data_IF_215853889101
#
_entry.id   IF_215853889101
#
_cell.length_a   1.000
_cell.length_b   1.000
_cell.length_c   1.000
_cell.angle_alpha   90.00
_cell.angle_beta   90.00
_cell.angle_gamma   90.00
#
_symmetry.space_group_name_H-M   'P 1'
#
loop_
_entity.id
_entity.type
_entity.pdbx_description
1 polymer ?
#
# COMPACT_ATOMS: atom_id res chain seq x y z
N UNK A 1 -16.10 8.32 4.04
CA UNK A 1 -14.67 8.43 2.88
C UNK A 1 -14.07 7.65 3.69
N UNK A 2 -12.68 6.97 2.51
CA UNK A 2 -11.72 6.61 3.15
C UNK A 2 -10.04 7.09 2.81
N UNK A 3 -9.47 7.77 3.86
CA UNK A 3 -7.97 7.79 4.55
C UNK A 3 -7.39 6.57 4.03
N UNK A 4 -6.41 6.41 3.19
CA UNK A 4 -5.32 5.57 2.87
C UNK A 4 -4.26 6.11 3.18
N UNK A 5 -3.29 4.94 4.49
CA UNK A 5 -2.20 5.78 4.91
C UNK A 5 -0.92 4.41 4.80
N UNK A 6 0.43 5.06 4.66
CA UNK A 6 1.61 4.18 4.88
C UNK A 6 1.99 4.26 6.09
N UNK A 7 1.94 3.38 6.79
CA UNK A 7 2.46 2.88 8.25
C UNK A 7 3.59 2.19 8.41
N UNK A 8 4.63 3.47 7.70
CA UNK A 8 6.06 3.10 6.86
C UNK A 8 6.92 2.24 8.49
N UNK A 9 7.02 2.42 9.04
CA UNK A 9 7.67 1.94 10.43
C UNK A 9 7.00 0.18 11.09
N UNK A 10 5.36 0.34 10.63
CA UNK A 10 5.28 -0.60 10.80
C UNK A 10 4.86 -1.44 10.01
N UNK A 11 5.43 -1.56 8.72
CA UNK A 11 5.28 -2.42 7.50
C UNK A 11 4.06 -2.69 7.11
N UNK A 12 3.24 -2.07 7.17
CA UNK A 12 1.19 -2.15 7.06
C UNK A 12 1.16 -0.61 6.04
N UNK A 13 0.05 -0.79 5.52
CA UNK A 13 -1.02 -0.03 5.22
C UNK A 13 -2.18 0.29 6.02
N UNK A 14 -3.39 1.03 6.51
CA UNK A 14 -4.02 1.52 7.16
C UNK A 14 -5.08 1.79 6.10
N UNK A 15 -6.35 1.92 6.80
CA UNK A 15 -7.10 2.56 6.08
C UNK A 15 -7.86 2.83 7.65
N UNK A 16 -8.03 4.88 7.18
CA UNK A 16 -8.95 5.09 8.27
C UNK A 16 -10.59 5.77 7.63
N UNK A 17 -11.46 4.89 8.52
CA UNK A 17 -13.15 5.57 7.93
C UNK A 17 -13.21 6.59 8.72
N UNK A 18 -13.49 7.75 7.74
CA UNK A 18 -13.53 9.48 7.95
C UNK A 18 -14.91 9.38 8.52
N UNK A 19 -15.79 8.38 8.38
CA UNK A 19 -17.23 8.60 9.23
C UNK A 19 -17.06 8.88 10.81
N UNK A 20 -16.56 7.42 10.74
CA UNK A 20 -16.52 6.80 12.54
C UNK A 20 -15.27 7.17 13.00
N UNK A 21 -13.94 7.80 12.54
CA UNK A 21 -12.29 7.80 13.00
C UNK A 21 -11.78 6.83 13.23
N UNK A 22 -12.36 5.32 13.02
CA UNK A 22 -11.82 4.09 13.48
C UNK A 22 -10.76 3.52 12.25
N UNK A 23 -9.00 3.45 12.45
CA UNK A 23 -8.51 2.89 11.96
C UNK A 23 -8.16 1.10 12.06
N UNK A 24 -8.37 0.50 10.86
CA UNK A 24 -7.57 -0.52 10.26
C UNK A 24 -6.76 -1.18 9.58
N UNK A 25 -6.23 -2.12 9.73
CA UNK A 25 -4.94 -2.70 8.84
C UNK A 25 -5.59 -3.19 7.76
N UNK A 26 -4.85 -2.75 6.52
CA UNK A 26 -5.76 -3.03 5.55
C UNK A 26 -4.50 -4.68 4.56
N UNK A 27 -3.62 -3.75 4.78
CA UNK A 27 -2.10 -4.82 4.45
C UNK A 27 -1.13 -4.95 5.29
N UNK A 28 -0.13 -6.07 5.46
CA UNK A 28 0.73 -6.21 5.83
C UNK A 28 1.94 -6.58 5.02
N UNK A 29 2.93 -7.38 5.03
CA UNK A 29 3.93 -7.92 4.56
C UNK A 29 4.26 -6.92 3.22
N UNK A 30 4.32 -5.43 3.66
CA UNK A 30 5.29 -4.82 3.20
C UNK A 30 6.76 -4.39 4.24
N UNK A 31 7.30 -3.69 3.08
CA UNK A 31 8.52 -3.40 4.21
C UNK A 31 9.79 -1.93 4.36
N UNK A 32 8.25 -1.16 4.76
CA UNK A 32 8.51 0.09 4.70
C UNK A 32 7.98 0.94 3.95
N UNK A 33 6.97 0.68 3.55
CA UNK A 33 6.10 1.55 2.24
C UNK A 33 6.24 3.11 2.79
N UNK A 34 6.57 3.51 1.78
CA UNK A 34 6.95 5.20 1.73
C UNK A 34 5.84 5.95 0.99
N UNK A 35 4.97 5.16 0.52
CA UNK A 35 4.18 6.04 -0.41
C UNK A 35 2.59 5.65 -1.04
N UNK A 36 1.90 6.04 -1.12
CA UNK A 36 0.41 4.84 -1.84
C UNK A 36 -0.16 5.89 -2.79
N UNK A 37 -0.93 5.70 -4.24
CA UNK A 37 -1.17 6.28 -5.12
C UNK A 37 -2.22 5.67 -5.53
N UNK A 38 -4.09 6.35 -5.67
CA UNK A 38 -5.16 5.63 -5.70
C UNK A 38 -4.75 5.15 -7.51
N UNK A 39 -4.84 4.11 -8.11
CA UNK A 39 -4.99 3.89 -9.17
C UNK A 39 -6.39 4.13 -10.15
N UNK A 40 -7.60 3.18 -9.28
CA UNK A 40 -8.84 3.11 -9.36
C UNK A 40 -9.81 3.20 -8.31
N UNK A 41 -11.06 2.52 -8.17
CA UNK A 41 -11.93 2.47 -7.26
C UNK A 41 -11.53 1.59 -6.07
N UNK A 42 -10.93 0.32 -6.69
CA UNK A 42 -10.38 -0.85 -6.35
C UNK A 42 -8.88 -1.00 -5.95
N UNK A 43 -7.75 -0.15 -6.24
CA UNK A 43 -6.32 -0.51 -6.42
C UNK A 43 -6.09 1.13 -6.21
N UNK A 44 -5.24 0.46 -4.95
CA UNK A 44 -3.75 1.44 -4.62
C UNK A 44 -2.59 1.17 -5.43
N UNK A 45 -1.69 1.80 -5.88
CA UNK A 45 0.10 1.52 -5.58
C UNK A 45 0.36 1.79 -4.43
N UNK A 46 1.41 0.74 -4.50
CA UNK A 46 2.19 1.09 -2.79
C UNK A 46 3.54 1.15 -3.16
N UNK A 47 4.49 1.69 -3.12
CA UNK A 47 5.80 2.06 -3.24
C UNK A 47 6.40 1.08 -2.10
N UNK A 48 6.70 -0.03 -2.16
CA UNK A 48 6.89 -1.06 -1.02
C UNK A 48 8.90 -0.61 -1.10
N UNK A 49 8.97 0.58 0.11
CA UNK A 49 10.51 1.02 -0.83
C UNK A 49 11.89 0.02 -0.24
N UNK A 50 11.69 -0.22 0.82
CA UNK A 50 12.67 -1.11 1.27
C UNK A 50 12.69 -2.87 0.70
N UNK A 51 12.21 -2.99 0.33
CA UNK A 51 11.39 -4.22 -0.77
C UNK A 51 11.91 -3.68 -2.14
N UNK A 52 12.11 -2.68 -2.64
CA UNK A 52 12.34 -2.03 -3.79
C UNK A 52 11.52 -2.50 -5.15
N UNK A 53 10.24 -2.48 -4.86
CA UNK A 53 9.29 -2.77 -5.77
C UNK A 53 8.28 -1.44 -5.71
N UNK A 54 7.14 -1.86 -7.00
CA UNK A 54 6.01 -1.55 -6.21
C UNK A 54 4.58 -2.62 -6.29
N UNK A 55 3.67 -2.39 -5.79
CA UNK A 55 2.96 -3.27 -5.60
C UNK A 55 1.30 -2.93 -5.57
N UNK A 56 0.85 -3.51 -6.50
CA UNK A 56 -0.99 -3.16 -6.47
C UNK A 56 -1.76 -3.65 -5.36
N UNK A 57 -2.03 -3.22 -4.36
CA UNK A 57 -2.74 -3.65 -3.15
C UNK A 57 -4.62 -3.36 -3.69
N UNK A 58 -5.28 -4.29 -3.50
CA UNK A 58 -6.56 -4.52 -3.26
C UNK A 58 -7.14 -4.06 -2.34
N UNK A 59 -7.82 -2.40 -2.41
CA UNK A 59 -8.67 -1.80 -1.46
C UNK A 59 -9.56 -1.81 -0.77
N UNK A 60 -10.26 -3.34 -1.05
CA UNK A 60 -11.32 -4.28 -0.52
C UNK A 60 -10.97 -4.83 0.45
N UNK A 61 -9.80 -5.93 -0.14
CA UNK A 61 -9.74 -7.11 0.71
C UNK A 61 -8.32 -7.40 1.48
N UNK A 62 -7.50 -6.17 1.10
CA UNK A 62 -5.75 -6.27 1.53
C UNK A 62 -4.73 -6.99 0.81
N UNK A 63 -5.72 -7.61 -0.72
CA UNK A 63 -4.52 -8.62 -0.96
C UNK A 63 -3.24 -8.04 -1.82
N UNK A 64 -2.20 -7.90 -2.17
CA UNK A 64 -1.25 -7.80 -2.55
C UNK A 64 -0.86 -8.59 -3.61
N UNK A 65 -0.49 -7.61 -5.12
CA UNK A 65 -0.08 -8.21 -6.47
C UNK A 65 1.26 -7.47 -7.29
N UNK A 66 2.21 -8.20 -7.46
CA UNK A 66 3.20 -7.85 -7.83
C UNK A 66 2.74 -6.71 -8.73
N UNK A 67 3.66 -5.28 -9.46
CA UNK A 67 2.80 -4.44 -10.27
C UNK A 67 3.85 -4.23 -11.64
N UNK A 68 3.68 -4.93 -12.39
CA UNK A 68 4.40 -5.16 -13.50
C UNK A 68 4.70 -3.63 -14.39
N UNK A 69 6.18 -3.79 -13.82
CA UNK A 69 7.09 -2.55 -14.10
C UNK A 69 8.38 -3.00 -14.67
N UNK A 70 8.70 -2.80 -16.02
CA UNK A 70 10.11 -3.10 -16.76
C UNK A 70 10.87 -1.76 -15.95
N UNK A 71 12.44 -2.59 -16.00
CA UNK A 71 13.25 -1.57 -15.90
C UNK A 71 13.71 -0.73 -14.59
N UNK A 72 12.75 -1.60 -13.30
CA UNK A 72 13.21 -1.40 -12.02
C UNK A 72 14.66 -1.76 -11.89
N UNK A 73 15.85 -1.25 -11.50
CA UNK A 73 16.87 -1.88 -11.18
C UNK A 73 16.44 -2.57 -10.10
N UNK A 74 17.18 -3.54 -9.91
CA UNK A 74 17.26 -4.72 -8.25
C UNK A 74 17.66 -3.78 -7.29
N UNK A 75 16.93 -4.27 -5.65
CA UNK A 75 17.24 -3.90 -5.02
C UNK A 75 18.92 -3.18 -4.84
N UNK A 76 19.38 -2.45 -4.21
CA UNK A 76 20.62 -1.91 -3.87
C UNK A 76 21.56 -2.28 -2.13
#
# INVERSE_FOLDING_TARGET
GKLYIADTFNNAVRVLDLANHQVSTLATALLQPGGLAVLNANTLLVADTDANRVVALNAANGALHAWPISGLPPAQ
#
